data_IF_729528076007
#
_entry.id   IF_729528076007
#
_cell.length_a   1.000
_cell.length_b   1.000
_cell.length_c   1.000
_cell.angle_alpha   90.00
_cell.angle_beta   90.00
_cell.angle_gamma   90.00
#
_symmetry.space_group_name_H-M   'P 1'
#
loop_
_entity.id
_entity.type
_entity.pdbx_description
1 polymer ?
#
# COMPACT_ATOMS: atom_id res chain seq x y z
N UNK A 1 31.30 -5.52 0.58
CA UNK A 1 31.17 -5.09 -0.60
C UNK A 1 31.90 -4.93 -1.80
N UNK A 2 31.67 -6.10 -2.66
CA UNK A 2 32.06 -6.13 -3.25
C UNK A 2 33.10 -5.00 -4.41
N UNK A 3 34.25 -4.54 -4.68
CA UNK A 3 34.93 -3.35 -4.92
C UNK A 3 34.79 -3.42 -6.49
N UNK A 4 33.95 -2.59 -7.30
CA UNK A 4 33.77 -1.97 -8.42
C UNK A 4 35.16 -2.49 -9.70
N UNK A 5 36.70 -2.19 -8.70
CA UNK A 5 37.46 -1.98 -9.89
C UNK A 5 38.35 -3.18 -9.78
N UNK A 6 38.97 -3.85 -8.79
CA UNK A 6 39.35 -5.14 -8.16
C UNK A 6 38.92 -6.63 -7.85
N UNK A 7 37.48 -6.44 -7.49
CA UNK A 7 36.73 -7.53 -7.56
C UNK A 7 36.97 -7.85 -6.21
N UNK A 8 37.44 -7.24 -5.14
CA UNK A 8 37.92 -7.93 -3.56
C UNK A 8 36.62 -7.39 -2.83
N UNK A 9 36.06 -8.10 -1.71
CA UNK A 9 34.73 -8.04 -0.87
C UNK A 9 35.38 -7.09 -0.02
N UNK A 10 35.90 -6.69 0.51
CA UNK A 10 36.45 -6.11 1.73
C UNK A 10 36.48 -4.62 1.14
N UNK A 11 35.28 -3.94 2.30
CA UNK A 11 35.43 -2.21 1.62
C UNK A 11 34.70 -1.22 3.08
N UNK A 12 35.63 -0.12 3.51
CA UNK A 12 35.13 0.85 4.57
C UNK A 12 34.42 1.44 4.25
N UNK A 13 33.62 1.94 5.08
CA UNK A 13 32.70 3.20 4.55
C UNK A 13 33.61 4.29 5.33
N UNK A 14 34.08 5.34 4.43
CA UNK A 14 34.94 6.26 4.89
C UNK A 14 33.59 7.50 5.21
N UNK A 15 32.95 7.67 4.44
CA UNK A 15 31.69 8.95 4.65
C UNK A 15 30.10 8.68 4.36
N UNK A 16 29.29 8.72 4.99
CA UNK A 16 27.77 8.38 4.69
C UNK A 16 26.88 10.13 4.93
N UNK A 17 26.02 10.19 4.28
CA UNK A 17 25.16 10.89 4.40
C UNK A 17 23.73 10.92 3.67
N UNK A 18 22.58 10.98 4.20
CA UNK A 18 21.44 11.00 3.68
C UNK A 18 21.24 11.91 2.31
N UNK A 19 20.72 11.32 1.17
CA UNK A 19 19.95 12.35 0.21
C UNK A 19 19.21 13.19 0.74
N UNK A 20 19.21 14.36 -0.24
CA UNK A 20 17.77 15.20 -0.01
C UNK A 20 16.55 14.87 0.25
N UNK A 21 16.12 14.00 -0.32
CA UNK A 21 14.70 13.41 0.09
C UNK A 21 14.99 12.59 1.13
N UNK A 22 15.73 12.37 2.48
CA UNK A 22 16.14 11.28 2.86
C UNK A 22 16.01 9.94 2.88
N UNK A 23 14.96 9.23 2.04
CA UNK A 23 15.02 7.87 1.06
C UNK A 23 16.23 7.31 1.00
N UNK A 24 17.26 7.73 1.05
CA UNK A 24 18.43 6.95 0.42
C UNK A 24 19.22 7.61 1.75
N UNK A 25 20.61 6.63 1.75
CA UNK A 25 21.82 6.64 2.02
C UNK A 25 23.11 6.60 1.29
N UNK A 26 23.47 7.96 0.81
CA UNK A 26 25.04 7.75 0.07
C UNK A 26 26.36 7.70 1.02
N UNK A 27 26.99 6.84 0.74
CA UNK A 27 28.29 6.07 1.45
C UNK A 27 29.47 6.30 0.15
N UNK A 28 30.69 6.41 0.95
CA UNK A 28 31.77 6.86 0.05
C UNK A 28 31.95 5.54 0.91
N UNK A 29 32.77 4.56 -0.14
CA UNK A 29 33.47 3.49 0.30
C UNK A 29 35.32 3.35 -0.08
N UNK A 30 36.13 2.76 0.46
CA UNK A 30 37.23 2.34 0.53
C UNK A 30 37.85 1.21 -0.02
N UNK A 31 38.19 0.99 -1.19
CA UNK A 31 38.37 -0.43 -0.99
C UNK A 31 39.73 -1.15 -0.37
N UNK A 32 39.37 -2.08 0.50
CA UNK A 32 40.90 -2.52 1.66
C UNK A 32 41.98 -2.79 0.52
N UNK A 33 42.36 -3.12 -0.40
CA UNK A 33 43.02 -4.24 -1.04
C UNK A 33 43.29 -3.05 -1.86
N UNK A 34 43.07 -1.91 -3.35
CA UNK A 34 43.53 -1.30 -4.07
C UNK A 34 43.72 0.09 -3.29
N UNK A 35 42.72 0.37 -2.69
CA UNK A 35 42.57 1.62 -1.81
C UNK A 35 41.90 2.66 -2.74
N UNK A 36 41.13 1.98 -3.84
CA UNK A 36 40.12 2.80 -4.65
C UNK A 36 38.98 3.23 -4.07
N UNK A 37 38.47 4.86 -3.93
CA UNK A 37 36.97 5.12 -3.89
C UNK A 37 35.99 4.79 -4.47
N UNK A 38 34.51 4.20 -4.20
CA UNK A 38 33.40 4.34 -4.59
C UNK A 38 32.58 4.48 -3.90
N UNK A 39 31.30 5.32 -4.80
CA UNK A 39 30.07 5.32 -4.30
C UNK A 39 29.01 4.33 -4.10
N UNK A 40 28.32 3.95 -3.19
CA UNK A 40 27.10 3.14 -3.03
C UNK A 40 26.66 4.03 -2.41
N UNK A 41 24.81 3.74 -2.81
CA UNK A 41 23.91 3.96 -2.34
C UNK A 41 22.73 2.84 -1.61
N UNK A 42 22.32 3.01 -0.25
CA UNK A 42 21.23 2.36 0.26
C UNK A 42 20.28 2.39 0.05
N UNK A 43 19.10 2.12 -0.13
CA UNK A 43 17.56 2.58 -0.43
C UNK A 43 17.16 1.42 -0.07
N UNK A 44 15.63 2.08 0.97
CA UNK A 44 14.64 1.23 0.84
C UNK A 44 14.56 0.37 0.44
N UNK A 45 14.43 -1.02 -0.09
CA UNK A 45 13.57 -2.02 -0.99
C UNK A 45 12.16 -1.62 -1.17
N UNK A 46 11.40 -1.25 -1.49
CA UNK A 46 10.04 -0.89 -1.65
C UNK A 46 9.20 -2.53 -2.72
N UNK A 47 8.86 -3.69 -2.36
CA UNK A 47 8.51 -4.15 -3.00
C UNK A 47 7.16 -4.25 -3.41
N UNK A 48 7.05 -4.51 -4.72
CA UNK A 48 5.69 -4.12 -5.26
C UNK A 48 4.47 -5.47 -4.60
N UNK A 49 3.49 -4.84 -3.82
CA UNK A 49 2.00 -5.49 -3.56
C UNK A 49 1.38 -5.86 -4.50
N UNK A 50 0.85 -7.10 -4.75
CA UNK A 50 0.24 -8.08 -5.56
C UNK A 50 -1.32 -7.90 -4.53
N UNK A 51 -2.25 -7.54 -6.30
CA UNK A 51 -3.97 -8.20 -5.71
C UNK A 51 -4.30 -9.23 -6.45
N UNK A 52 -4.37 -10.25 -5.46
CA UNK A 52 -5.09 -11.48 -6.29
C UNK A 52 -6.70 -11.28 -6.29
N UNK A 53 -7.40 -11.49 -7.41
CA UNK A 53 -8.73 -11.56 -8.05
C UNK A 53 -9.52 -12.28 -7.35
N UNK A 54 -10.19 -12.62 -7.14
CA UNK A 54 -11.71 -13.69 -7.15
C UNK A 54 -11.23 -15.12 -8.24
N UNK A 55 -10.78 -14.05 -9.08
CA UNK A 55 -10.85 -15.34 -10.25
C UNK A 55 -9.52 -15.76 -10.51
N UNK A 56 -8.64 -15.30 -9.04
CA UNK A 56 -7.00 -16.24 -9.12
C UNK A 56 -6.09 -15.04 -10.18
N UNK A 57 -6.20 -14.30 -11.04
CA UNK A 57 -5.60 -13.17 -11.65
C UNK A 57 -4.43 -12.30 -10.70
N UNK A 58 -3.49 -11.97 -10.88
CA UNK A 58 -3.15 -11.46 -10.40
C UNK A 58 -2.63 -9.94 -11.07
N UNK A 59 -2.88 -8.90 -10.13
CA UNK A 59 -2.57 -7.71 -10.88
C UNK A 59 -1.52 -6.67 -9.37
N UNK A 60 -0.53 -5.89 -9.99
CA UNK A 60 -0.04 -4.79 -9.23
C UNK A 60 -1.61 -4.03 -8.45
N UNK A 61 -0.70 -3.77 -7.00
CA UNK A 61 -1.81 -2.47 -6.11
C UNK A 61 -2.02 -1.37 -6.67
N UNK A 62 -3.33 -0.59 -7.18
CA UNK A 62 -2.92 0.21 -7.77
C UNK A 62 -3.73 1.42 -6.64
N UNK A 63 -3.25 2.05 -6.05
CA UNK A 63 -3.39 3.07 -5.34
C UNK A 63 -4.73 4.40 -5.49
N UNK A 64 -4.89 4.30 -7.35
CA UNK A 64 -5.48 5.31 -7.68
C UNK A 64 -7.09 4.45 -7.48
N UNK A 65 -6.86 3.51 -7.92
CA UNK A 65 -8.39 2.20 -7.86
C UNK A 65 -8.83 2.21 -6.45
N UNK A 66 -8.31 1.74 -5.65
CA UNK A 66 -8.83 2.62 -4.22
C UNK A 66 -9.54 3.83 -3.84
N UNK A 67 -8.57 4.69 -4.34
CA UNK A 67 -9.32 6.04 -3.87
C UNK A 67 -10.72 6.75 -4.70
N UNK A 68 -10.14 6.17 -5.91
CA UNK A 68 -11.29 6.47 -7.13
C UNK A 68 -12.73 5.70 -6.96
N UNK A 69 -12.56 4.39 -6.30
CA UNK A 69 -14.04 3.68 -5.39
C UNK A 69 -13.99 4.12 -4.49
N UNK A 70 -13.57 4.76 -3.54
CA UNK A 70 -14.20 5.63 -2.21
C UNK A 70 -14.92 6.58 -3.33
N UNK A 71 -14.33 7.57 -3.70
CA UNK A 71 -14.96 8.94 -4.26
C UNK A 71 -16.28 8.47 -5.34
N UNK A 72 -16.40 7.37 -5.79
CA UNK A 72 -17.63 6.87 -6.38
C UNK A 72 -18.71 6.51 -5.12
N UNK A 73 -18.21 6.01 -4.27
CA UNK A 73 -18.82 5.45 -3.07
C UNK A 73 -19.47 7.03 -2.81
N UNK A 74 -18.87 8.16 -2.37
CA UNK A 74 -19.28 9.27 -1.96
C UNK A 74 -19.61 10.20 -2.67
N UNK A 75 -20.41 9.90 -3.72
CA UNK A 75 -21.13 10.89 -4.64
C UNK A 75 -22.02 11.14 -4.20
N UNK A 76 -22.47 12.90 -4.44
CA UNK A 76 -23.45 13.57 -3.79
C UNK A 76 -23.52 13.59 -2.40
N UNK A 77 -21.66 13.04 -1.71
CA UNK A 77 -21.99 12.53 -0.55
C UNK A 77 -20.60 14.05 0.22
N UNK A 78 -20.50 14.51 1.40
CA UNK A 78 -20.22 15.70 1.73
C UNK A 78 -18.73 14.62 2.13
N UNK A 79 -17.59 14.83 1.60
CA UNK A 79 -16.04 13.95 2.05
C UNK A 79 -14.88 14.71 1.72
N UNK A 80 -14.20 15.10 2.62
CA UNK A 80 -12.74 15.41 2.60
C UNK A 80 -12.15 14.63 1.37
N UNK A 81 -11.31 14.99 0.03
CA UNK A 81 -10.34 14.24 -0.71
C UNK A 81 -9.58 13.47 0.30
N UNK A 82 -8.84 14.97 0.69
CA UNK A 82 -7.77 14.27 1.77
C UNK A 82 -7.89 13.43 2.27
N UNK A 83 -9.51 12.96 3.51
CA UNK A 83 -9.84 11.85 4.32
C UNK A 83 -9.16 10.70 3.35
N UNK A 84 -10.12 10.53 2.20
CA UNK A 84 -10.21 9.61 1.66
C UNK A 84 -8.46 8.93 1.23
N UNK A 85 -7.48 9.93 0.78
CA UNK A 85 -6.22 10.02 0.20
C UNK A 85 -5.55 9.54 1.72
N UNK A 86 -5.69 10.14 2.71
CA UNK A 86 -5.31 9.69 4.32
C UNK A 86 -5.48 7.95 4.35
N UNK A 87 -6.99 7.83 4.32
CA UNK A 87 -7.28 6.48 4.15
C UNK A 87 -6.51 5.56 3.48
N UNK A 88 -6.41 5.44 1.76
CA UNK A 88 -6.04 5.09 0.91
C UNK A 88 -4.17 4.70 1.62
N UNK A 89 -3.33 5.80 2.15
CA UNK A 89 -2.14 5.96 2.87
C UNK A 89 -2.13 4.77 3.39
N UNK A 90 -2.89 4.88 4.39
CA UNK A 90 -3.21 4.21 5.93
C UNK A 90 -3.28 2.53 5.25
N UNK A 91 -4.22 1.77 4.36
CA UNK A 91 -4.48 1.19 3.70
C UNK A 91 -2.76 0.47 3.55
N UNK A 92 -2.48 1.16 2.19
CA UNK A 92 -0.98 0.84 1.87
C UNK A 92 -0.02 0.64 2.69
N UNK A 93 -0.05 1.67 3.53
CA UNK A 93 0.92 1.03 4.86
C UNK A 93 1.15 0.10 5.58
N UNK A 94 -0.04 -0.64 5.94
CA UNK A 94 -0.69 -1.71 6.97
C UNK A 94 -0.84 -2.69 5.90
N UNK A 95 -0.34 -2.78 4.34
CA UNK A 95 -0.45 -3.93 3.43
C UNK A 95 1.20 -4.18 3.76
N UNK A 96 1.76 -3.05 3.65
CA UNK A 96 3.55 -3.15 3.19
C UNK A 96 3.97 -3.45 4.96
N UNK A 97 3.51 -3.38 5.62
CA UNK A 97 3.75 -3.76 7.24
C UNK A 97 3.61 -4.92 7.50
N UNK A 98 2.69 -5.65 7.00
CA UNK A 98 2.47 -7.27 7.26
C UNK A 98 3.57 -8.13 6.22
N UNK A 99 4.65 -7.53 5.44
CA UNK A 99 5.19 -8.36 4.89
C UNK A 99 5.28 -9.76 3.69
N UNK A 100 3.36 -9.54 4.09
CA UNK A 100 3.12 -10.40 2.95
C UNK A 100 3.10 -9.47 1.52
N UNK A 101 3.73 -10.10 0.20
CA UNK A 101 3.74 -9.42 -0.96
C UNK A 101 2.20 -9.31 -1.61
N UNK A 102 1.83 -10.51 -1.52
CA UNK A 102 0.36 -10.96 -1.74
C UNK A 102 -0.80 -10.48 -0.90
N UNK A 103 -2.06 -9.80 -1.66
CA UNK A 103 -3.57 -9.48 -0.55
C UNK A 103 -4.64 -10.34 -1.66
N UNK A 104 -5.32 -10.64 -0.75
CA UNK A 104 -6.63 -10.61 -1.66
C UNK A 104 -7.56 -9.51 -2.20
N UNK A 105 -8.24 -9.28 -2.83
CA UNK A 105 -9.22 -8.29 -3.07
C UNK A 105 -10.61 -8.10 -2.25
N UNK A 106 -10.29 -9.10 -1.42
CA UNK A 106 -11.60 -9.50 -0.88
C UNK A 106 -10.94 -8.67 0.64
N UNK A 107 -10.10 -9.50 1.31
CA UNK A 107 -9.45 -8.52 2.43
C UNK A 107 -9.06 -7.23 1.97
N UNK A 108 -8.33 -6.58 1.03
CA UNK A 108 -8.54 -5.01 0.60
C UNK A 108 -9.44 -4.40 0.63
N UNK A 109 -10.75 -4.97 0.00
CA UNK A 109 -12.22 -4.40 0.63
C UNK A 109 -12.78 -4.22 1.25
N UNK A 110 -12.46 -5.46 2.26
CA UNK A 110 -12.91 -4.98 4.19
C UNK A 110 -12.00 -3.90 4.69
N UNK A 111 -10.73 -3.97 4.57
CA UNK A 111 -9.65 -3.19 4.88
C UNK A 111 -10.31 -1.27 4.73
N UNK A 112 -11.07 -1.66 3.48
CA UNK A 112 -11.74 -0.15 2.96
C UNK A 112 -12.64 0.19 3.67
N UNK A 113 -13.88 -1.12 3.63
CA UNK A 113 -15.22 -0.69 4.57
C UNK A 113 -14.95 -0.43 6.15
N UNK A 114 -14.02 -0.70 6.52
CA UNK A 114 -13.93 -0.75 8.11
C UNK A 114 -13.41 0.55 8.11
N UNK A 115 -12.92 1.28 7.01
CA UNK A 115 -12.28 2.81 7.30
C UNK A 115 -13.61 3.71 6.98
N UNK A 116 -14.77 3.36 5.58
CA UNK A 116 -15.46 3.99 5.54
C UNK A 116 -17.00 3.66 6.43
N UNK A 117 -16.78 3.10 7.00
CA UNK A 117 -18.05 2.63 8.07
C UNK A 117 -18.00 3.97 9.31
N UNK A 118 -16.66 4.46 10.17
CA UNK A 118 -17.82 5.69 10.47
C UNK A 118 -17.39 6.87 9.85
N UNK A 119 -17.26 7.27 8.86
CA UNK A 119 -17.46 8.12 7.99
C UNK A 119 -18.65 8.38 7.61
N UNK A 120 -19.49 7.99 6.96
CA UNK A 120 -20.75 7.49 5.95
C UNK A 120 -21.75 6.56 5.73
N UNK A 121 -22.33 6.24 6.54
CA UNK A 121 -23.43 5.09 6.55
C UNK A 121 -23.56 4.89 5.12
N UNK A 122 -23.96 5.72 4.40
CA UNK A 122 -24.67 5.23 2.78
C UNK A 122 -23.20 5.52 1.84
N UNK A 123 -21.99 6.11 2.34
CA UNK A 123 -20.80 5.64 1.12
C UNK A 123 -20.16 4.24 1.90
N UNK A 124 -20.54 3.73 3.25
CA UNK A 124 -20.25 2.45 2.92
C UNK A 124 -21.27 1.42 2.38
N UNK A 125 -22.32 1.83 2.60
CA UNK A 125 -23.50 0.16 1.81
C UNK A 125 -23.20 0.40 0.50
N UNK A 126 -23.30 1.47 -0.70
CA UNK A 126 -22.86 1.85 -1.70
C UNK A 126 -21.45 1.10 -1.84
N UNK A 127 -20.64 1.21 -1.22
CA UNK A 127 -18.97 0.77 -1.54
C UNK A 127 -19.56 -1.43 -1.26
N UNK A 128 -20.22 -1.44 -0.60
CA UNK A 128 -20.47 -2.27 -0.38
C UNK A 128 -21.18 -3.44 -1.04
N UNK A 129 -22.32 -2.47 -1.61
CA UNK A 129 -22.93 -3.13 -3.17
C UNK A 129 -21.99 -3.42 -3.98
N UNK A 130 -21.18 -2.65 -4.12
CA UNK A 130 -20.12 -3.12 -5.61
C UNK A 130 -19.42 -4.17 -4.88
N UNK A 131 -19.19 -4.04 -3.93
CA UNK A 131 -17.44 -5.06 -3.32
C UNK A 131 -18.23 -6.64 -3.18
N UNK A 132 -19.12 -6.65 -2.83
CA UNK A 132 -19.59 -7.69 -2.65
C UNK A 132 -20.99 -8.58 -3.67
N UNK A 133 -21.05 -7.93 -5.22
CA UNK A 133 -21.60 -8.04 -6.23
C UNK A 133 -23.31 -8.64 -5.66
N UNK A 134 -23.99 -8.21 -4.49
CA UNK A 134 -25.21 -9.25 -4.52
C UNK A 134 -26.11 -9.57 -5.49
N UNK A 135 -26.06 -10.50 -5.34
CA UNK A 135 -27.28 -11.62 -6.39
C UNK A 135 -28.69 -11.54 -6.03
N UNK A 136 -29.00 -10.82 -5.37
CA UNK A 136 -30.01 -10.70 -4.67
C UNK A 136 -30.24 -9.57 -3.97
N UNK A 137 -31.98 -9.08 -3.58
CA UNK A 137 -31.95 -8.33 -2.48
C UNK A 137 -32.18 -8.96 -1.21
N UNK A 138 -32.16 -9.96 -0.87
CA UNK A 138 -32.28 -10.25 0.59
C UNK A 138 -30.89 -10.43 1.32
N UNK A 139 -29.75 -11.00 0.14
CA UNK A 139 -28.47 -10.81 0.86
C UNK A 139 -28.09 -9.53 0.97
N UNK A 140 -28.00 -8.03 0.19
CA UNK A 140 -28.06 -6.89 0.23
C UNK A 140 -28.82 -6.35 1.86
N UNK A 141 -30.30 -6.82 2.47
CA UNK A 141 -30.50 -6.67 3.40
C UNK A 141 -30.00 -7.34 4.63
N UNK A 142 -29.71 -8.17 4.12
CA UNK A 142 -28.63 -8.84 5.29
C UNK A 142 -27.48 -8.53 5.60
N UNK A 143 -26.53 -7.32 4.28
CA UNK A 143 -25.73 -6.82 4.96
C UNK A 143 -25.70 -5.12 5.88
N UNK A 144 -27.22 -4.75 5.21
CA UNK A 144 -27.25 -3.74 5.88
C UNK A 144 -28.02 -3.87 7.32
N UNK A 145 -28.99 -5.00 7.43
CA UNK A 145 -28.92 -5.35 8.89
C UNK A 145 -27.59 -5.45 10.20
N UNK A 146 -27.04 -6.21 9.47
CA UNK A 146 -25.57 -6.37 10.34
C UNK A 146 -24.89 -4.98 10.75
N UNK A 147 -24.96 -3.76 9.75
CA UNK A 147 -24.03 -3.22 9.81
C UNK A 147 -25.16 -2.24 10.64
N UNK A 148 -26.76 -2.53 11.33
CA UNK A 148 -27.53 -1.69 11.91
C UNK A 148 -27.51 -2.41 13.60
N UNK A 149 -27.18 -3.30 13.59
CA UNK A 149 -26.71 -4.40 14.59
C UNK A 149 -25.86 -4.28 15.55
N UNK A 150 -24.56 -3.87 15.03
CA UNK A 150 -23.27 -3.55 15.05
C UNK A 150 -22.88 -2.11 15.82
N UNK A 151 -24.05 -1.22 15.39
CA UNK A 151 -24.28 0.66 15.84
C UNK A 151 -24.60 0.63 16.99
#
# INVERSE_FOLDING_TARGET
MKCPFCGDQESKVVDSRHSEDSLSIRRHRECMRCQRRFTTYEVVETLPIIVVKRNGSRQPFDRNKILNSMIRAFDKRRVDVNDLDRITTEIEQTIQNTLEREISSDKLGEMVMERLKPLDEVAYIRFASIYHQFQDANSFMREISKYLEEK
#
